data_IF_766953758997
#
_entry.id   IF_766953758997
#
_cell.length_a   1.000
_cell.length_b   1.000
_cell.length_c   1.000
_cell.angle_alpha   90.00
_cell.angle_beta   90.00
_cell.angle_gamma   90.00
#
_symmetry.space_group_name_H-M   'P 1'
#
loop_
_entity.id
_entity.type
_entity.pdbx_description
1 polymer ?
#
# COMPACT_ATOMS: atom_id res chain seq x y z
N UNK A 1 -55.80 24.78 -21.98
CA UNK A 1 -54.97 25.37 -21.06
C UNK A 1 -54.99 24.46 -19.76
N UNK A 2 -56.30 23.66 -19.35
CA UNK A 2 -56.08 23.16 -18.19
C UNK A 2 -55.73 21.78 -18.18
N UNK A 3 -55.12 20.62 -19.72
CA UNK A 3 -55.05 19.77 -19.52
C UNK A 3 -53.08 19.79 -19.52
N UNK A 4 -52.98 21.24 -19.79
CA UNK A 4 -51.43 21.14 -19.94
C UNK A 4 -50.87 21.50 -18.56
N UNK A 5 -51.56 21.95 -17.78
CA UNK A 5 -51.40 22.55 -16.57
C UNK A 5 -51.19 21.06 -15.93
N UNK A 6 -52.26 20.04 -15.81
CA UNK A 6 -52.24 18.77 -15.67
C UNK A 6 -51.42 18.15 -15.58
N UNK A 7 -50.91 17.67 -16.17
CA UNK A 7 -49.64 17.11 -17.36
C UNK A 7 -48.49 17.71 -16.78
N UNK A 8 -48.20 19.02 -16.48
CA UNK A 8 -47.47 19.62 -15.62
C UNK A 8 -46.96 19.36 -14.04
N UNK A 9 -47.78 19.41 -13.46
CA UNK A 9 -48.32 19.32 -11.96
C UNK A 9 -47.96 17.89 -11.78
N UNK A 10 -48.52 16.61 -12.58
CA UNK A 10 -48.16 15.33 -12.22
C UNK A 10 -46.55 15.01 -12.96
N UNK A 11 -46.04 15.62 -13.76
CA UNK A 11 -44.64 15.54 -14.07
C UNK A 11 -44.04 15.63 -12.67
N UNK A 12 -44.08 16.95 -12.13
CA UNK A 12 -43.96 17.59 -10.60
C UNK A 12 -43.52 16.63 -9.89
N UNK A 13 -44.76 16.08 -9.90
CA UNK A 13 -45.07 15.10 -8.44
C UNK A 13 -44.46 14.20 -8.53
N UNK A 14 -44.19 13.64 -9.72
CA UNK A 14 -43.21 12.09 -10.26
C UNK A 14 -41.81 12.33 -9.57
N UNK A 15 -41.43 14.14 -10.51
CA UNK A 15 -39.76 13.64 -9.92
C UNK A 15 -39.30 14.57 -8.91
N UNK A 16 -40.33 14.79 -8.12
CA UNK A 16 -40.18 15.21 -6.54
C UNK A 16 -40.65 13.88 -5.74
N UNK A 17 -41.31 12.94 -5.98
CA UNK A 17 -41.20 11.34 -5.33
C UNK A 17 -40.03 10.41 -5.73
N UNK A 18 -39.28 10.69 -7.24
CA UNK A 18 -38.31 10.19 -7.63
C UNK A 18 -37.47 10.71 -7.00
N UNK A 19 -36.79 12.00 -6.65
CA UNK A 19 -35.96 12.64 -5.96
C UNK A 19 -35.68 11.95 -4.70
N UNK A 20 -37.25 11.93 -3.53
CA UNK A 20 -37.04 11.52 -2.55
C UNK A 20 -36.94 10.57 -1.91
N UNK A 21 -37.06 9.89 -3.15
CA UNK A 21 -36.75 8.12 -3.04
C UNK A 21 -35.14 8.17 -3.35
N UNK A 22 -34.53 8.81 -4.44
CA UNK A 22 -33.28 8.79 -4.57
C UNK A 22 -32.65 9.00 -3.25
N UNK A 23 -32.76 10.52 -2.57
CA UNK A 23 -32.44 10.58 -1.36
C UNK A 23 -32.69 9.80 -0.09
N UNK A 24 -33.76 8.75 0.36
CA UNK A 24 -33.74 7.70 1.13
C UNK A 24 -32.84 6.62 0.67
N UNK A 25 -32.25 6.27 -0.56
CA UNK A 25 -31.84 4.95 -1.03
C UNK A 25 -30.42 5.53 -0.79
N UNK A 26 -29.85 7.30 -1.12
CA UNK A 26 -28.24 7.24 -0.98
C UNK A 26 -28.08 7.60 0.74
N UNK A 27 -28.96 7.80 1.42
CA UNK A 27 -29.04 8.89 2.81
C UNK A 27 -29.26 7.94 3.66
N UNK A 28 -29.94 6.66 3.01
CA UNK A 28 -30.69 6.42 4.34
C UNK A 28 -30.30 4.44 4.10
N UNK A 29 -30.85 4.05 3.10
CA UNK A 29 -30.55 2.83 2.76
C UNK A 29 -29.08 1.97 2.63
N UNK A 30 -28.48 2.82 1.49
CA UNK A 30 -27.18 2.43 1.17
C UNK A 30 -26.58 2.39 2.51
N UNK A 31 -25.89 3.60 2.73
CA UNK A 31 -25.33 3.13 4.32
C UNK A 31 -25.43 2.45 5.59
N UNK A 32 -26.84 2.15 5.43
CA UNK A 32 -27.15 0.85 6.42
C UNK A 32 -26.26 -0.41 5.98
N UNK A 33 -26.91 -0.75 4.76
CA UNK A 33 -26.27 -1.74 4.11
C UNK A 33 -25.02 -1.65 4.15
N UNK A 34 -23.87 -0.65 3.70
CA UNK A 34 -22.52 -0.44 4.06
C UNK A 34 -22.69 -1.06 5.88
N UNK A 35 -22.99 -0.31 6.60
CA UNK A 35 -22.64 -0.75 8.13
C UNK A 35 -22.83 -2.05 8.11
N UNK A 36 -23.56 -2.72 7.90
CA UNK A 36 -23.57 -3.77 8.43
C UNK A 36 -22.97 -5.05 7.37
N UNK A 37 -22.70 -4.53 6.03
CA UNK A 37 -22.09 -5.43 5.37
C UNK A 37 -20.09 -5.50 5.59
N UNK A 38 -19.81 -6.40 6.25
CA UNK A 38 -18.15 -6.71 6.31
C UNK A 38 -17.59 -6.86 4.50
N UNK A 39 -18.11 -7.26 4.06
CA UNK A 39 -18.14 -7.99 2.30
C UNK A 39 -18.05 -6.67 2.09
N UNK A 40 -18.82 -5.56 1.81
CA UNK A 40 -18.48 -4.39 1.51
C UNK A 40 -17.83 -3.23 1.56
N UNK A 41 -17.27 -3.73 3.33
CA UNK A 41 -16.68 -2.62 3.91
C UNK A 41 -15.01 -3.23 3.22
N UNK A 42 -14.60 -4.47 3.38
CA UNK A 42 -13.35 -5.33 3.15
C UNK A 42 -13.15 -4.59 1.09
N UNK A 43 -14.32 -4.81 0.13
CA UNK A 43 -14.18 -4.61 -0.93
C UNK A 43 -13.89 -3.18 -1.68
N UNK A 44 -14.59 -2.16 -0.17
CA UNK A 44 -13.96 -0.70 -0.95
C UNK A 44 -12.46 -0.66 0.01
N UNK A 45 -12.28 -1.17 1.04
CA UNK A 45 -10.91 -1.00 1.62
C UNK A 45 -9.82 -1.35 0.60
N UNK A 46 -10.23 -2.44 0.25
CA UNK A 46 -9.00 -3.44 -0.74
C UNK A 46 -8.98 -2.72 -2.13
N UNK A 47 -10.00 -2.32 -2.60
CA UNK A 47 -10.41 -2.28 -3.85
C UNK A 47 -10.34 -3.31 -4.83
N UNK A 48 -9.99 -4.62 -4.43
CA UNK A 48 -10.58 -5.38 -4.36
C UNK A 48 -11.37 -6.07 -5.84
N UNK A 49 -12.37 -5.00 -6.72
CA UNK A 49 -12.92 -5.73 -7.65
C UNK A 49 -12.34 -4.69 -9.00
N UNK A 50 -11.23 -3.78 -8.72
CA UNK A 50 -10.67 -2.77 -9.53
C UNK A 50 -9.19 -3.98 -10.20
N UNK A 51 -9.63 -4.22 -11.40
CA UNK A 51 -9.25 -5.14 -12.53
C UNK A 51 -7.56 -4.00 -13.43
N UNK A 52 -6.54 -3.77 -13.12
CA UNK A 52 -5.32 -3.34 -13.38
C UNK A 52 -4.30 -3.98 -13.40
N UNK A 53 -3.27 -3.30 -13.68
CA UNK A 53 -3.67 -3.97 -15.98
C UNK A 53 -4.49 -5.21 -15.56
N UNK A 54 -4.90 -5.38 -16.70
CA UNK A 54 -5.51 -6.63 -17.74
C UNK A 54 -4.97 -7.38 -18.09
N UNK A 55 -4.60 -8.84 -18.01
CA UNK A 55 -4.16 -10.07 -18.73
C UNK A 55 -2.78 -10.07 -18.07
N UNK A 56 -2.61 -9.85 -16.99
CA UNK A 56 -1.15 -10.16 -16.68
C UNK A 56 -0.67 -11.38 -17.06
N UNK A 57 0.73 -12.05 -17.08
CA UNK A 57 1.39 -13.21 -17.76
C UNK A 57 2.37 -13.39 -16.00
N UNK A 58 1.83 -13.57 -14.94
CA UNK A 58 3.11 -12.93 -14.18
C UNK A 58 4.20 -14.08 -13.59
N UNK A 59 3.87 -15.53 -14.48
CA UNK A 59 4.76 -16.07 -15.38
C UNK A 59 6.24 -15.61 -15.88
N UNK A 60 5.89 -14.00 -16.73
CA UNK A 60 7.03 -13.56 -17.14
C UNK A 60 6.72 -12.25 -17.67
N UNK A 61 7.39 -11.68 -16.39
CA UNK A 61 7.73 -9.99 -16.23
C UNK A 61 8.13 -9.13 -17.03
N UNK A 62 9.08 -9.81 -18.15
CA UNK A 62 10.08 -9.09 -19.10
C UNK A 62 8.52 -8.64 -20.69
N UNK A 63 7.39 -9.52 -20.10
CA UNK A 63 6.01 -8.87 -21.00
C UNK A 63 5.82 -7.47 -20.47
N UNK A 64 5.17 -6.96 -19.14
CA UNK A 64 5.29 -5.91 -18.65
C UNK A 64 6.74 -4.82 -18.66
N UNK A 65 7.84 -5.04 -19.14
CA UNK A 65 9.08 -4.58 -19.66
C UNK A 65 9.90 -4.33 -18.53
N UNK A 66 9.70 -5.43 -17.50
CA UNK A 66 10.74 -5.79 -16.39
C UNK A 66 11.46 -6.59 -16.52
N UNK A 67 13.31 -6.43 -17.05
CA UNK A 67 14.13 -7.44 -17.01
C UNK A 67 14.96 -7.66 -16.53
N UNK A 68 15.07 -9.13 -16.19
CA UNK A 68 15.77 -10.10 -15.15
C UNK A 68 15.25 -9.65 -13.84
N UNK A 69 13.93 -10.04 -14.03
CA UNK A 69 12.36 -10.66 -13.18
C UNK A 69 12.64 -11.63 -13.21
N UNK A 70 12.34 -12.54 -12.32
CA UNK A 70 12.48 -13.76 -11.73
C UNK A 70 10.36 -13.56 -11.20
N UNK A 71 9.74 -14.81 -11.37
CA UNK A 71 8.28 -15.18 -10.97
C UNK A 71 8.70 -16.53 -9.91
N UNK A 72 8.02 -16.34 -8.48
CA UNK A 72 8.08 -16.91 -7.56
C UNK A 72 7.05 -17.46 -6.46
N UNK A 73 6.97 -18.54 -5.90
CA UNK A 73 5.90 -18.70 -4.92
C UNK A 73 6.51 -18.77 -3.96
N UNK A 74 6.00 -18.05 -2.54
CA UNK A 74 6.00 -18.33 -0.85
C UNK A 74 4.68 -19.19 -0.61
N UNK A 75 4.79 -20.22 0.36
CA UNK A 75 3.84 -20.66 0.71
C UNK A 75 3.87 -20.43 2.53
N UNK A 76 3.07 -19.26 3.01
CA UNK A 76 3.18 -19.21 4.33
C UNK A 76 2.98 -20.33 5.21
N UNK A 77 3.06 -20.10 6.70
CA UNK A 77 3.02 -21.11 7.69
C UNK A 77 1.06 -22.13 7.35
N UNK A 78 0.20 -20.79 6.94
CA UNK A 78 -1.20 -21.23 6.94
C UNK A 78 -1.34 -21.39 5.33
N UNK A 79 -0.25 -22.29 4.75
CA UNK A 79 -0.54 -22.68 3.31
C UNK A 79 -0.97 -21.35 2.18
N UNK A 80 -0.95 -20.23 2.65
CA UNK A 80 -1.13 -19.55 1.57
C UNK A 80 -0.14 -19.27 0.54
N UNK A 81 -0.08 -19.51 -0.67
CA UNK A 81 0.53 -19.16 -1.72
C UNK A 81 0.48 -17.68 -1.98
N UNK A 82 2.00 -17.07 -1.80
CA UNK A 82 2.05 -15.80 -2.04
C UNK A 82 2.89 -15.60 -3.74
N UNK A 83 2.40 -15.05 -4.43
CA UNK A 83 2.96 -14.64 -5.78
C UNK A 83 3.56 -13.50 -5.66
N UNK A 84 4.66 -13.96 -5.65
CA UNK A 84 6.60 -12.53 -5.95
C UNK A 84 7.11 -12.97 -6.64
N UNK A 85 7.50 -11.71 -7.25
CA UNK A 85 8.67 -11.16 -8.12
C UNK A 85 10.03 -10.92 -7.48
N UNK A 86 11.06 -11.57 -7.95
CA UNK A 86 12.56 -11.07 -7.16
C UNK A 86 13.11 -10.60 -8.42
N UNK A 87 13.41 -8.97 -8.66
CA UNK A 87 14.22 -8.10 -9.60
C UNK A 87 15.20 -8.07 -9.29
N UNK A 88 16.46 -7.91 -10.69
CA UNK A 88 17.45 -7.92 -10.14
C UNK A 88 18.73 -7.09 -10.34
N UNK A 89 19.57 -5.76 -9.58
CA UNK A 89 20.13 -4.95 -9.58
C UNK A 89 20.35 -4.63 -11.26
N UNK A 90 20.58 -3.04 -11.90
CA UNK A 90 20.90 -2.76 -13.12
C UNK A 90 22.79 -3.89 -14.12
N UNK A 91 23.44 -3.86 -12.56
CA UNK A 91 24.85 -4.47 -13.18
C UNK A 91 24.53 -5.92 -12.98
N UNK A 92 23.53 -6.65 -12.79
CA UNK A 92 23.81 -8.09 -13.15
C UNK A 92 23.56 -8.20 -14.54
N UNK A 93 22.04 -7.77 -14.76
CA UNK A 93 21.36 -7.48 -16.36
C UNK A 93 22.49 -7.32 -17.53
N UNK A 94 23.58 -6.67 -17.29
CA UNK A 94 24.57 -6.17 -18.15
C UNK A 94 25.81 -7.14 -17.97
N UNK A 95 25.88 -8.04 -17.13
CA UNK A 95 27.13 -8.91 -17.09
C UNK A 95 26.16 -10.05 -17.51
N UNK A 96 25.15 -10.82 -16.94
CA UNK A 96 24.86 -12.15 -17.16
C UNK A 96 23.46 -12.10 -16.38
N UNK A 97 22.14 -12.11 -16.71
CA UNK A 97 21.10 -12.68 -16.53
C UNK A 97 21.04 -14.01 -15.84
N UNK A 98 20.49 -14.53 -14.90
CA UNK A 98 20.75 -16.01 -14.10
C UNK A 98 19.48 -16.66 -15.17
N UNK A 99 19.75 -17.97 -15.76
CA UNK A 99 18.79 -18.86 -16.39
C UNK A 99 17.98 -19.61 -15.74
N UNK A 100 18.26 -19.88 -14.50
CA UNK A 100 17.24 -20.34 -13.42
C UNK A 100 17.24 -20.05 -12.13
N UNK A 101 16.22 -20.12 -11.67
CA UNK A 101 15.56 -20.09 -10.37
C UNK A 101 16.51 -20.47 -9.07
N UNK A 102 17.31 -21.27 -9.35
CA UNK A 102 18.55 -21.66 -8.27
C UNK A 102 19.58 -20.52 -8.32
N UNK A 103 20.07 -19.76 -9.35
CA UNK A 103 20.67 -18.96 -9.71
C UNK A 103 20.09 -17.55 -9.41
N UNK A 104 18.90 -16.78 -9.03
CA UNK A 104 18.70 -16.31 -8.67
C UNK A 104 18.36 -16.46 -7.39
N UNK A 105 18.20 -17.53 -6.49
CA UNK A 105 18.28 -17.37 -5.02
C UNK A 105 19.75 -17.58 -4.53
N UNK A 106 20.59 -17.97 -5.70
CA UNK A 106 22.28 -18.03 -4.92
C UNK A 106 22.57 -15.89 -4.89
N UNK A 107 21.86 -15.62 -5.86
CA UNK A 107 22.16 -14.15 -6.41
C UNK A 107 21.72 -12.85 -4.72
N UNK A 108 20.62 -13.58 -4.31
CA UNK A 108 19.94 -12.71 -2.97
C UNK A 108 20.70 -13.50 -2.09
N UNK A 109 20.74 -14.74 -1.86
CA UNK A 109 21.19 -15.03 -0.52
C UNK A 109 23.04 -14.32 -0.32
N UNK A 110 23.72 -14.31 -1.59
CA UNK A 110 24.95 -13.95 -1.41
C UNK A 110 25.29 -12.06 -2.25
N UNK A 111 23.17 -11.37 -1.74
CA UNK A 111 23.36 -9.99 -2.10
C UNK A 111 24.20 -9.00 -1.54
N UNK A 112 25.15 -8.04 -1.85
CA UNK A 112 25.89 -6.88 -1.44
C UNK A 112 25.37 -5.40 -1.19
N UNK A 113 24.64 -5.22 -2.14
CA UNK A 113 23.21 -4.44 -2.41
C UNK A 113 22.40 -4.48 -1.82
N UNK A 114 21.67 -3.16 -1.37
CA UNK A 114 20.93 -3.25 -0.96
C UNK A 114 19.33 -4.25 -1.39
N UNK A 115 18.78 -4.39 -0.21
CA UNK A 115 17.44 -5.48 -1.08
C UNK A 115 16.34 -4.77 -0.42
N UNK A 116 14.76 -4.37 -1.39
CA UNK A 116 13.95 -3.55 -1.02
C UNK A 116 12.98 -4.66 -1.42
N UNK A 117 12.46 -4.85 -0.49
CA UNK A 117 11.02 -5.21 -0.14
C UNK A 117 9.75 -3.89 -0.24
N UNK A 118 8.70 -4.15 -1.59
CA UNK A 118 7.94 -3.33 -1.38
C UNK A 118 6.44 -4.02 -1.16
N UNK A 119 5.72 -3.46 -0.09
CA UNK A 119 3.92 -3.54 0.15
C UNK A 119 3.34 -2.76 -0.67
N UNK A 120 2.74 -3.47 -1.22
CA UNK A 120 2.02 -2.02 -2.33
C UNK A 120 0.87 -1.58 -1.79
N UNK A 121 -0.10 -0.76 -2.22
CA UNK A 121 -1.22 -0.14 -1.81
C UNK A 121 -2.76 -1.22 -2.44
N UNK A 122 -3.56 -0.78 -1.99
CA UNK A 122 -4.92 -1.08 -2.47
C UNK A 122 -5.59 -1.07 -3.78
N UNK A 123 -5.86 -2.61 -4.33
CA UNK A 123 -6.36 -2.46 -5.38
C UNK A 123 -4.91 -2.94 -6.65
N UNK A 124 -5.02 -3.54 -7.70
CA UNK A 124 -4.13 -3.79 -8.84
C UNK A 124 -3.09 -4.38 -8.24
N UNK A 125 -2.15 -4.94 -9.26
CA UNK A 125 -1.30 -5.88 -8.84
C UNK A 125 0.57 -5.51 -9.21
N UNK A 126 1.06 -6.12 -8.61
CA UNK A 126 2.45 -6.02 -8.47
C UNK A 126 3.51 -5.68 -10.13
N UNK A 127 2.17 -5.88 -11.11
CA UNK A 127 2.30 -4.98 -12.65
C UNK A 127 1.65 -3.68 -12.48
N UNK A 128 1.16 -3.43 -11.98
CA UNK A 128 0.63 -1.54 -12.02
C UNK A 128 1.39 -0.87 -12.40
N UNK A 129 1.35 0.02 -14.06
CA UNK A 129 2.72 0.75 -14.22
C UNK A 129 3.65 1.76 -13.49
N UNK A 130 2.96 2.45 -12.11
CA UNK A 130 3.58 3.44 -11.07
C UNK A 130 4.61 2.28 -10.94
N UNK A 131 4.08 0.84 -10.40
CA UNK A 131 5.34 0.28 -9.45
C UNK A 131 6.22 -0.36 -11.01
N UNK A 132 6.04 -0.83 -11.68
CA UNK A 132 6.93 -0.87 -12.44
C UNK A 132 7.99 0.47 -12.82
N UNK A 133 7.79 1.53 -12.84
CA UNK A 133 8.35 2.62 -12.70
C UNK A 133 9.31 2.42 -11.81
N UNK A 134 8.79 2.38 -10.49
CA UNK A 134 9.56 2.30 -8.71
C UNK A 134 10.54 1.30 -8.95
N UNK A 135 10.40 -0.12 -9.19
CA UNK A 135 10.86 -1.43 -9.27
C UNK A 135 12.41 -0.82 -10.58
N UNK A 136 12.29 -0.28 -11.66
CA UNK A 136 12.74 0.28 -12.97
C UNK A 136 13.86 1.13 -11.91
N UNK A 137 13.49 2.28 -11.06
CA UNK A 137 14.41 3.19 -10.46
C UNK A 137 15.52 2.39 -9.11
N UNK A 138 14.69 1.42 -8.42
CA UNK A 138 15.58 0.76 -7.93
C UNK A 138 16.60 0.23 -8.77
N UNK A 139 16.12 -0.58 -10.00
CA UNK A 139 17.24 -1.28 -10.32
C UNK A 139 17.78 -0.61 -10.86
N UNK A 140 17.94 0.66 -11.16
CA UNK A 140 18.66 1.65 -11.42
C UNK A 140 19.61 2.46 -10.59
N UNK A 141 19.24 2.16 -9.51
CA UNK A 141 20.19 2.64 -8.34
C UNK A 141 21.12 1.21 -8.12
N UNK A 142 21.15 0.26 -9.22
CA UNK A 142 21.38 -1.08 -8.56
C UNK A 142 21.06 -1.78 -6.83
N UNK A 143 20.16 -1.95 -6.85
CA UNK A 143 19.23 -2.55 -5.97
C UNK A 143 18.60 -3.43 -6.57
N UNK A 144 18.54 -4.82 -5.12
CA UNK A 144 17.42 -5.81 -5.19
C UNK A 144 15.92 -5.36 -5.21
N UNK A 145 15.34 -6.06 -5.96
CA UNK A 145 13.35 -6.07 -5.41
C UNK A 145 12.73 -7.20 -5.28
N UNK A 146 12.29 -7.28 -4.31
CA UNK A 146 11.15 -8.15 -3.97
C UNK A 146 9.99 -7.31 -3.84
N UNK A 147 8.71 -7.61 -4.59
CA UNK A 147 7.58 -7.08 -4.38
C UNK A 147 6.39 -8.64 -4.61
N UNK A 148 5.87 -8.70 -4.06
CA UNK A 148 4.55 -9.63 -3.79
C UNK A 148 3.02 -8.61 -3.96
N UNK A 149 2.01 -10.22 -4.52
CA UNK A 149 0.87 -9.32 -3.49
C UNK A 149 0.40 -10.19 -2.64
N UNK A 150 -0.94 -9.11 -2.27
CA UNK A 150 -1.40 -9.79 -1.40
C UNK A 150 -2.42 -11.27 -1.58
N UNK A 151 -2.62 -11.66 -0.35
CA UNK A 151 -4.06 -12.54 -0.63
C UNK A 151 -5.19 -11.76 -1.45
N UNK A 152 -5.77 -12.75 -2.28
CA UNK A 152 -7.01 -12.33 -2.99
C UNK A 152 -8.86 -12.50 -2.25
N UNK A 153 -9.71 -12.35 -2.15
CA UNK A 153 -10.74 -12.84 -1.57
C UNK A 153 -11.54 -13.20 -2.73
N UNK A 154 -11.38 -13.43 -3.93
CA UNK A 154 -12.24 -13.96 -4.88
C UNK A 154 -11.84 -14.50 -6.31
N UNK A 155 -12.06 -15.68 -5.89
CA UNK A 155 -11.69 -16.66 -7.52
C UNK A 155 -12.61 -15.93 -8.81
N UNK A 156 -13.27 -15.36 -9.08
CA UNK A 156 -13.70 -14.39 -10.33
C UNK A 156 -12.53 -12.46 -10.22
N UNK A 157 -12.46 -12.41 -8.73
CA UNK A 157 -11.47 -10.92 -8.77
C UNK A 157 -10.12 -10.97 -8.49
N UNK A 158 -9.29 -11.44 -9.79
CA UNK A 158 -7.55 -11.54 -9.27
C UNK A 158 -6.92 -10.39 -9.66
N UNK A 159 -7.55 -9.46 -8.93
CA UNK A 159 -6.69 -8.02 -8.83
C UNK A 159 -5.74 -7.85 -8.11
N UNK A 160 -5.19 -9.33 -6.99
CA UNK A 160 -3.94 -9.45 -6.53
C UNK A 160 -3.34 -10.29 -7.00
N UNK A 161 -3.46 -10.48 -8.64
CA UNK A 161 -2.32 -11.03 -9.44
C UNK A 161 -2.96 -12.17 -9.38
N UNK A 162 -1.51 -13.35 -8.73
CA UNK A 162 -1.97 -15.20 -8.74
C UNK A 162 -1.31 -15.36 -7.18
N UNK A 163 -1.53 -14.59 -6.48
CA UNK A 163 -1.67 -14.83 -4.58
C UNK A 163 -3.00 -15.55 -4.98
N UNK A 164 -3.30 -16.83 -3.12
CA UNK A 164 -4.00 -17.73 -2.91
C UNK A 164 -5.58 -16.72 -2.67
N UNK A 165 -6.68 -17.28 -3.15
CA UNK A 165 -7.88 -16.96 -2.87
C UNK A 165 -8.34 -17.49 -1.73
N UNK A 166 -8.34 -16.69 -0.55
CA UNK A 166 -8.53 -16.67 1.28
C UNK A 166 -8.65 -15.64 1.36
N UNK A 167 -9.28 -15.70 2.81
CA UNK A 167 -10.50 -14.66 3.34
C UNK A 167 -9.31 -13.02 3.77
N UNK A 168 -9.79 -12.17 3.09
CA UNK A 168 -9.35 -10.95 3.00
C UNK A 168 -9.37 -10.18 4.59
N UNK A 169 -8.50 -9.41 5.21
CA UNK A 169 -8.51 -9.15 6.82
C UNK A 169 -7.04 -8.43 6.19
N UNK A 170 -7.20 -7.23 7.58
CA UNK A 170 -5.71 -6.75 7.86
C UNK A 170 -5.04 -7.68 8.28
N UNK A 171 -5.01 -8.30 9.77
CA UNK A 171 -4.25 -9.15 10.04
C UNK A 171 -3.88 -10.49 9.04
N UNK A 172 -4.67 -10.85 8.27
CA UNK A 172 -4.36 -11.87 7.07
C UNK A 172 -3.59 -11.04 6.38
N UNK A 173 -3.58 -9.58 5.82
CA UNK A 173 -2.46 -9.04 4.99
C UNK A 173 -1.16 -9.16 5.26
N UNK A 174 -1.42 -8.78 6.40
CA UNK A 174 -0.12 -8.43 7.69
C UNK A 174 0.76 -10.10 7.81
N UNK A 175 0.05 -10.56 8.11
CA UNK A 175 0.71 -11.91 8.26
C UNK A 175 1.52 -12.37 7.48
N UNK A 176 0.76 -12.38 6.27
CA UNK A 176 1.63 -12.70 4.98
C UNK A 176 2.75 -11.63 4.62
N UNK A 177 2.66 -10.70 5.08
CA UNK A 177 3.57 -9.68 4.41
C UNK A 177 4.60 -9.61 5.57
N UNK A 178 4.45 -10.44 6.94
CA UNK A 178 5.69 -11.06 7.69
C UNK A 178 6.19 -12.21 7.35
N UNK A 179 5.71 -12.28 6.68
CA UNK A 179 6.08 -14.10 6.50
C UNK A 179 6.92 -13.97 4.85
N UNK A 180 6.76 -12.98 4.49
CA UNK A 180 7.44 -12.40 3.29
C UNK A 180 8.60 -11.95 3.82
N UNK A 181 8.76 -10.52 4.48
CA UNK A 181 9.92 -9.95 4.70
C UNK A 181 10.64 -10.38 6.07
N UNK A 182 10.52 -11.95 6.56
CA UNK A 182 11.24 -12.82 7.57
C UNK A 182 11.98 -13.57 6.33
N UNK A 183 11.02 -14.24 5.30
CA UNK A 183 12.09 -15.08 4.05
C UNK A 183 13.02 -13.82 3.85
N UNK A 184 12.75 -13.11 3.28
CA UNK A 184 14.33 -11.94 2.84
C UNK A 184 14.82 -11.94 3.92
N UNK A 185 14.49 -11.56 5.07
CA UNK A 185 15.70 -11.49 6.46
C UNK A 185 16.38 -12.98 6.47
N UNK A 186 15.73 -13.48 6.34
CA UNK A 186 16.46 -15.73 6.05
C UNK A 186 17.08 -15.53 4.80
N UNK A 187 16.68 -15.10 3.66
CA UNK A 187 17.46 -15.24 2.47
C UNK A 187 18.78 -14.89 2.66
N UNK A 188 18.98 -12.92 2.59
CA UNK A 188 20.00 -12.10 2.39
C UNK A 188 20.72 -12.18 3.36
N UNK A 189 20.53 -13.19 5.08
CA UNK A 189 21.36 -13.55 6.16
C UNK A 189 22.04 -12.68 6.76
N UNK A 190 21.95 -11.05 6.60
CA UNK A 190 23.13 -9.95 6.87
C UNK A 190 24.06 -9.83 5.26
N UNK A 191 23.44 -10.27 4.77
CA UNK A 191 24.92 -10.35 3.52
C UNK A 191 24.63 -8.93 2.80
N UNK A 192 23.66 -8.53 2.91
CA UNK A 192 22.93 -7.04 2.60
C UNK A 192 21.79 -6.49 3.78
N UNK A 193 21.86 -4.51 3.61
CA UNK A 193 20.76 -3.81 3.78
C UNK A 193 19.16 -4.25 3.66
N UNK A 194 18.58 -4.50 4.23
CA UNK A 194 16.94 -4.69 3.64
C UNK A 194 16.35 -3.26 4.22
N UNK A 195 15.41 -2.73 3.28
CA UNK A 195 14.62 -1.68 3.21
C UNK A 195 13.31 -2.08 3.03
N UNK A 196 12.14 -1.90 3.87
CA UNK A 196 10.79 -1.89 3.17
C UNK A 196 10.05 -0.45 2.80
N UNK A 197 9.51 -0.87 1.65
CA UNK A 197 8.99 0.49 1.03
C UNK A 197 7.75 0.43 0.41
N UNK A 198 6.61 0.74 1.66
CA UNK A 198 5.54 0.69 2.17
C UNK A 198 4.38 2.16 1.17
N UNK A 199 3.34 1.60 -0.09
CA UNK A 199 2.88 2.93 -0.48
C UNK A 199 1.24 2.61 0.07
N UNK A 200 1.20 3.71 0.06
CA UNK A 200 -0.62 3.73 0.52
C UNK A 200 -1.02 2.72 1.50
N UNK A 201 -1.79 2.44 1.24
CA UNK A 201 -2.68 0.71 2.07
C UNK A 201 -1.03 0.13 2.69
N UNK A 202 -0.22 -0.14 1.52
CA UNK A 202 1.13 -0.63 2.02
C UNK A 202 1.96 -0.09 2.92
N UNK A 203 1.19 1.13 3.34
CA UNK A 203 2.19 1.72 4.79
C UNK A 203 1.43 1.79 6.30
N UNK A 204 0.33 1.44 6.08
CA UNK A 204 -0.40 0.76 7.04
C UNK A 204 0.03 -0.66 7.86
N UNK A 205 0.15 -1.46 6.42
CA UNK A 205 0.64 -3.17 6.58
C UNK A 205 2.02 -3.17 6.93
N UNK A 206 2.93 -2.30 6.34
CA UNK A 206 4.04 -2.28 6.81
C UNK A 206 4.68 -1.66 8.19
N UNK A 207 4.00 -0.75 8.37
CA UNK A 207 4.14 -0.39 10.41
C UNK A 207 3.53 -1.37 10.89
N UNK A 208 2.62 -2.35 10.71
CA UNK A 208 2.02 -2.72 11.89
C UNK A 208 2.92 -4.41 11.55
N UNK A 209 3.56 -4.62 10.51
CA UNK A 209 4.41 -5.56 9.82
C UNK A 209 5.97 -5.60 10.75
N UNK A 210 6.36 -4.18 11.31
CA UNK A 210 7.38 -3.68 11.63
C UNK A 210 7.62 -3.51 12.97
N UNK A 211 6.45 -3.37 13.30
CA UNK A 211 5.79 -3.35 15.18
C UNK A 211 5.90 -4.69 15.58
N UNK A 212 5.33 -5.26 14.79
CA UNK A 212 5.30 -7.37 15.20
C UNK A 212 6.98 -7.76 15.29
N UNK A 213 6.98 -7.43 14.32
CA UNK A 213 9.12 -7.81 14.07
C UNK A 213 9.82 -7.17 15.45
N UNK A 214 9.47 -5.69 15.38
CA UNK A 214 10.19 -5.58 16.64
C UNK A 214 10.19 -6.02 17.99
N UNK A 215 8.39 -6.39 18.50
CA UNK A 215 8.90 -7.29 19.39
C UNK A 215 8.96 -8.51 19.54
N UNK A 216 9.94 -9.03 18.64
CA UNK A 216 10.87 -10.62 18.30
C UNK A 216 12.21 -9.77 17.87
N UNK A 217 12.51 -8.57 18.11
CA UNK A 217 14.25 -8.28 18.29
C UNK A 217 14.21 -8.44 16.52
N UNK A 218 13.39 -8.39 15.97
CA UNK A 218 14.01 -8.46 14.52
C UNK A 218 13.64 -7.04 13.12
N UNK A 219 14.71 -6.60 13.06
CA UNK A 219 14.47 -5.15 12.52
C UNK A 219 15.16 -5.28 11.03
N UNK A 220 14.02 -4.58 9.61
CA UNK A 220 15.06 -4.27 8.44
C UNK A 220 16.04 -3.13 8.94
N UNK A 221 16.96 -2.88 7.96
CA UNK A 221 18.10 -1.62 8.19
C UNK A 221 16.96 -0.11 7.43
N UNK A 222 15.44 0.08 7.38
CA UNK A 222 14.80 1.29 7.64
C UNK A 222 13.60 0.57 6.66
N UNK A 223 12.71 1.78 6.78
CA UNK A 223 11.16 1.81 6.44
C UNK A 223 10.81 3.07 5.62
N UNK A 224 10.95 3.04 3.99
CA UNK A 224 9.59 4.16 3.44
C UNK A 224 8.53 3.79 3.60
N UNK A 225 7.80 5.36 4.07
CA UNK A 225 6.47 5.50 4.11
C UNK A 225 5.97 6.32 2.63
N UNK A 226 5.38 5.85 1.80
CA UNK A 226 5.01 6.49 0.33
C UNK A 226 3.52 7.14 0.50
N UNK A 227 3.06 8.38 0.68
CA UNK A 227 1.69 8.36 0.64
C UNK A 227 0.98 7.82 2.49
N UNK A 228 1.49 7.99 3.05
CA UNK A 228 0.91 7.06 4.17
C UNK A 228 -0.56 7.65 4.86
N UNK A 229 -1.21 7.18 5.55
CA UNK A 229 -1.70 7.74 6.76
C UNK A 229 -1.69 7.22 8.04
N UNK A 230 -2.16 8.06 9.00
CA UNK A 230 -2.18 7.48 10.51
C UNK A 230 -3.16 6.42 10.52
N UNK A 231 -4.32 6.76 10.45
CA UNK A 231 -5.26 5.32 10.78
C UNK A 231 -6.65 5.30 9.91
N UNK A 232 -7.04 4.42 9.57
CA UNK A 232 -8.14 4.31 8.86
C UNK A 232 -9.90 4.91 9.18
N UNK A 233 -9.30 5.31 10.43
CA UNK A 233 -10.79 6.05 10.78
C UNK A 233 -10.72 7.50 10.38
N UNK A 234 -9.24 8.07 10.35
CA UNK A 234 -8.93 9.32 9.47
C UNK A 234 -9.61 9.73 8.19
N UNK A 235 -8.38 8.22 7.70
CA UNK A 235 -8.71 8.19 6.08
C UNK A 235 -10.37 8.11 5.61
N UNK A 236 -10.78 6.84 6.24
CA UNK A 236 -12.17 6.88 5.71
C UNK A 236 -13.08 8.53 5.73
N UNK A 237 -12.90 9.43 6.86
CA UNK A 237 -13.57 10.44 7.56
C UNK A 237 -12.83 11.38 6.54
N UNK A 238 -11.87 11.86 6.09
CA UNK A 238 -11.00 12.76 5.46
C UNK A 238 -11.14 12.67 3.74
N UNK A 239 -11.62 11.22 3.63
CA UNK A 239 -11.52 10.80 1.51
C UNK A 239 -12.38 11.32 1.36
N UNK A 240 -12.36 11.82 -0.03
CA UNK A 240 -12.93 12.98 -0.97
C UNK A 240 -14.47 12.38 -0.89
N UNK A 241 -14.85 11.34 -1.14
CA UNK A 241 -15.86 10.72 -1.44
C UNK A 241 -16.93 10.87 0.12
N UNK A 242 -16.03 10.66 1.15
CA UNK A 242 -16.63 11.15 2.61
C UNK A 242 -16.91 12.76 2.77
N UNK A 243 -16.51 13.76 2.27
CA UNK A 243 -16.73 15.02 2.19
C UNK A 243 -18.30 15.20 1.84
N UNK A 244 -19.27 14.78 1.21
CA UNK A 244 -20.18 14.98 1.05
C UNK A 244 -21.38 14.16 2.13
N UNK A 245 -20.85 12.85 2.72
CA UNK A 245 -21.47 12.65 4.02
C UNK A 245 -20.84 12.66 5.27
N UNK A 246 -19.62 13.72 5.53
CA UNK A 246 -19.38 13.88 6.98
C UNK A 246 -19.83 14.76 8.07
N UNK A 247 -21.05 15.11 7.41
CA UNK A 247 -21.53 16.21 8.05
C UNK A 247 -22.87 15.81 8.74
N UNK A 248 -22.93 14.28 8.57
CA UNK A 248 -24.63 13.92 8.89
C UNK A 248 -24.26 13.46 10.18
N UNK A 249 -25.03 13.38 11.28
CA UNK A 249 -24.63 13.01 12.61
C UNK A 249 -24.72 11.87 12.71
N UNK A 250 -24.75 10.84 11.65
CA UNK A 250 -24.64 9.31 11.84
C UNK A 250 -23.65 8.58 11.15
N UNK A 251 -22.70 9.70 10.16
CA UNK A 251 -21.76 9.19 9.31
C UNK A 251 -20.34 8.44 10.39
N UNK A 252 -20.46 8.49 11.54
CA UNK A 252 -19.04 8.43 12.26
C UNK A 252 -19.53 6.47 12.72
N UNK A 253 -21.17 6.35 13.01
CA UNK A 253 -21.69 5.25 13.25
C UNK A 253 -22.33 4.14 11.87
N UNK A 254 -22.13 5.20 10.78
CA UNK A 254 -22.08 4.24 9.36
C UNK A 254 -20.38 3.65 9.16
N UNK A 255 -19.73 4.82 8.79
CA UNK A 255 -18.66 4.63 7.94
C UNK A 255 -17.51 4.28 8.59
N UNK A 256 -17.46 4.48 10.01
CA UNK A 256 -16.19 4.49 10.72
C UNK A 256 -15.75 3.57 11.95
N UNK A 257 -17.04 3.37 12.32
CA UNK A 257 -17.35 2.18 13.61
C UNK A 257 -17.28 0.78 12.80
N UNK A 258 -18.33 0.37 12.32
CA UNK A 258 -17.71 -1.03 11.13
C UNK A 258 -16.42 -1.59 10.80
N UNK A 259 -15.34 -0.52 10.48
CA UNK A 259 -14.39 -0.80 10.37
C UNK A 259 -13.68 -1.05 11.62
N UNK A 260 -13.93 -0.94 12.80
CA UNK A 260 -13.09 -0.72 13.89
C UNK A 260 -13.82 -2.23 14.26
N UNK A 261 -15.29 -2.14 14.30
CA UNK A 261 -15.50 -3.64 14.97
C UNK A 261 -15.25 -4.42 13.91
N UNK A 262 -14.80 -4.29 12.86
CA UNK A 262 -14.58 -5.62 12.12
C UNK A 262 -13.19 -5.90 12.00
N UNK A 263 -11.93 -5.25 12.83
CA UNK A 263 -10.42 -5.13 12.94
C UNK A 263 -9.61 -4.58 11.33
N UNK A 264 -10.74 -4.00 10.32
CA UNK A 264 -9.20 -3.20 9.43
C UNK A 264 -9.75 -1.75 10.41
N UNK A 265 -8.16 -1.56 11.20
CA UNK A 265 -8.29 -0.18 11.77
C UNK A 265 -6.82 0.47 10.72
N UNK A 266 -5.99 -0.29 10.59
CA UNK A 266 -4.80 -0.10 10.01
C UNK A 266 -3.95 1.16 10.88
N UNK A 267 -3.81 1.15 12.01
CA UNK A 267 -3.20 1.81 13.32
C UNK A 267 -1.76 2.29 13.46
N UNK A 268 -1.37 2.86 11.73
CA UNK A 268 0.06 3.26 11.57
C UNK A 268 0.51 4.16 12.71
N UNK A 269 -0.13 5.12 13.23
CA UNK A 269 -0.14 5.93 14.31
C UNK A 269 0.38 5.41 15.53
N UNK A 270 -0.17 3.94 15.87
CA UNK A 270 0.05 3.12 16.85
C UNK A 270 1.53 2.87 17.18
N UNK A 271 1.34 2.09 15.33
CA UNK A 271 2.21 0.52 14.86
C UNK A 271 3.93 1.80 14.69
N UNK A 272 3.96 3.05 14.22
CA UNK A 272 4.68 3.62 13.96
C UNK A 272 6.03 3.95 15.30
N UNK A 273 5.25 3.71 16.38
CA UNK A 273 6.22 4.40 17.65
C UNK A 273 6.94 2.77 18.02
N UNK A 274 6.48 1.91 17.54
CA UNK A 274 7.25 0.19 18.33
C UNK A 274 8.34 0.26 16.85
N UNK A 275 8.43 0.78 15.97
CA UNK A 275 9.32 0.61 15.12
C UNK A 275 11.10 0.81 15.23
N UNK A 276 11.98 -0.38 15.57
CA UNK A 276 12.99 0.85 15.72
C UNK A 276 13.99 0.94 14.62
N UNK A 277 13.76 0.26 13.32
CA UNK A 277 14.79 0.85 12.06
C UNK A 277 14.08 2.49 11.95
N UNK A 278 15.27 3.10 11.32
CA UNK A 278 14.96 4.66 10.47
C UNK A 278 13.31 4.73 9.87
N UNK A 279 12.82 5.79 9.42
CA UNK A 279 11.92 5.89 8.92
C UNK A 279 11.99 7.18 7.97
N UNK A 280 11.80 6.99 6.64
CA UNK A 280 11.08 7.57 5.98
C UNK A 280 9.94 8.26 5.45
N UNK A 281 9.23 9.22 5.84
CA UNK A 281 7.75 9.30 5.06
C UNK A 281 7.98 10.24 3.81
N UNK A 282 7.16 10.05 2.94
CA UNK A 282 7.43 10.52 1.29
C UNK A 282 5.93 11.14 0.65
N UNK A 283 5.48 12.16 0.83
CA UNK A 283 3.92 12.45 0.92
C UNK A 283 3.91 14.07 -0.90
N UNK A 284 2.90 13.92 -1.57
CA UNK A 284 2.98 14.61 -2.50
C UNK A 284 1.35 15.64 -2.24
N UNK A 285 1.92 17.28 -2.30
CA UNK A 285 1.18 17.97 -1.16
C UNK A 285 -0.22 17.96 -2.63
N UNK A 286 -0.03 17.44 -3.52
CA UNK A 286 -1.05 17.24 -4.86
C UNK A 286 -1.61 15.80 -4.64
N UNK A 287 -1.59 15.16 -3.41
CA UNK A 287 -2.10 13.55 -3.72
C UNK A 287 -3.66 14.22 -3.40
N UNK A 288 -4.79 13.71 -4.10
CA UNK A 288 -6.27 13.37 -4.44
C UNK A 288 -6.79 12.28 -3.46
N UNK A 289 -5.83 11.27 -3.07
CA UNK A 289 -6.58 10.54 -2.67
C UNK A 289 -6.23 10.24 -0.89
N UNK A 290 -5.11 10.84 -0.67
CA UNK A 290 -4.70 11.14 0.96
C UNK A 290 -4.20 12.17 1.35
N UNK A 291 -4.92 12.99 1.63
CA UNK A 291 -4.46 14.42 2.11
C UNK A 291 -3.39 14.18 3.17
N UNK A 292 -2.26 15.00 2.50
CA UNK A 292 -0.46 15.13 3.25
C UNK A 292 -1.00 15.49 4.50
N UNK A 293 -2.29 16.14 5.23
CA UNK A 293 -1.88 16.41 6.51
C UNK A 293 -2.09 15.12 7.53
N UNK A 294 -2.83 13.98 7.14
CA UNK A 294 -2.68 12.34 7.67
C UNK A 294 -1.24 11.93 7.73
N UNK A 295 -0.80 12.27 6.76
CA UNK A 295 1.11 12.32 6.80
C UNK A 295 1.69 12.90 7.87
N UNK A 296 1.07 14.11 8.21
CA UNK A 296 1.90 14.88 8.77
C UNK A 296 1.45 14.41 10.62
N UNK A 297 0.10 14.11 10.96
CA UNK A 297 -0.76 13.70 12.01
C UNK A 297 0.30 11.89 11.97
N UNK A 298 0.97 11.08 10.87
CA UNK A 298 1.67 10.23 11.47
C UNK A 298 3.13 10.51 11.60
N UNK A 299 3.78 11.50 11.45
CA UNK A 299 4.86 12.21 11.44
C UNK A 299 4.92 12.83 12.64
N UNK A 300 3.89 13.35 13.47
CA UNK A 300 3.81 13.68 14.49
C UNK A 300 3.67 12.57 15.75
N UNK A 301 3.11 11.73 15.56
CA UNK A 301 2.80 10.12 16.12
C UNK A 301 4.51 9.64 16.74
N UNK A 302 5.43 9.95 15.03
CA UNK A 302 6.41 9.46 15.26
C UNK A 302 7.62 10.65 16.38
N UNK A 303 7.26 11.59 16.20
CA UNK A 303 7.84 12.67 17.03
C UNK A 303 7.89 12.69 17.98
N UNK A 304 6.27 12.55 18.21
CA UNK A 304 6.10 12.42 19.92
C UNK A 304 6.61 11.33 21.23
N UNK A 305 7.32 10.24 20.10
CA UNK A 305 7.70 8.83 20.49
C UNK A 305 9.23 9.18 20.64
N UNK A 306 9.56 9.29 19.30
CA UNK A 306 11.60 9.35 18.95
C UNK A 306 11.87 10.61 19.59
N UNK A 307 11.01 11.93 19.55
CA UNK A 307 11.75 12.87 19.65
C UNK A 307 12.21 13.82 18.40
N UNK A 308 12.55 14.88 18.13
CA UNK A 308 12.60 15.26 16.75
C UNK A 308 14.09 15.04 16.39
N UNK A 309 14.28 13.49 16.18
CA UNK A 309 16.03 12.47 15.78
C UNK A 309 15.28 12.15 14.48
N UNK A 310 16.27 13.45 13.29
CA UNK A 310 16.42 12.95 12.25
C UNK A 310 17.14 11.83 11.82
N UNK A 311 18.14 11.34 12.30
CA UNK A 311 18.26 10.00 12.32
C UNK A 311 17.42 8.90 12.49
N UNK A 312 16.59 8.85 13.25
CA UNK A 312 14.81 8.23 13.40
C UNK A 312 14.26 8.06 12.38
N UNK A 313 13.35 9.20 12.30
CA UNK A 313 12.28 9.46 11.71
C UNK A 313 12.78 10.95 10.58
N UNK A 314 12.09 10.80 9.49
CA UNK A 314 12.43 12.59 8.57
C UNK A 314 10.97 12.02 7.86
N UNK A 315 10.55 13.59 7.23
CA UNK A 315 9.22 13.42 6.63
C UNK A 315 9.59 14.46 5.13
N UNK A 316 9.63 14.01 4.09
CA UNK A 316 9.86 14.93 3.05
C UNK A 316 8.60 15.22 2.24
N UNK A 317 7.67 16.42 2.29
CA UNK A 317 6.35 16.87 1.23
C UNK A 317 7.35 17.23 0.02
N UNK A 318 6.49 16.74 -0.84
CA UNK A 318 6.91 17.27 -2.35
C UNK A 318 5.86 18.09 -2.94
N UNK A 319 6.56 19.57 -3.31
CA UNK A 319 5.88 20.58 -3.63
C UNK A 319 4.62 20.22 -4.47
N UNK A 320 3.07 20.84 -4.45
CA UNK A 320 2.22 20.34 -5.70
C UNK A 320 2.58 20.64 -6.57
N UNK A 321 3.28 21.64 -7.18
CA UNK A 321 3.71 21.84 -8.57
C UNK A 321 4.31 21.05 -9.74
N UNK A 322 5.06 19.61 -8.75
CA UNK A 322 5.70 18.71 -9.33
C UNK A 322 4.78 17.46 -10.13
N UNK A 323 2.87 17.89 -9.88
CA UNK A 323 1.72 16.82 -10.68
C UNK A 323 2.32 15.34 -10.50
N UNK A 324 2.29 14.96 -8.96
CA UNK A 324 3.13 13.82 -8.62
C UNK A 324 1.67 12.95 -8.18
N UNK A 325 0.66 13.65 -7.53
CA UNK A 325 -0.44 13.07 -6.73
C UNK A 325 0.19 11.70 -6.24
N UNK A 326 -1.15 10.74 -6.03
CA UNK A 326 -0.69 9.35 -5.67
C UNK A 326 0.14 8.84 -5.81
N UNK A 327 0.41 8.39 -6.64
CA UNK A 327 1.23 7.20 -7.29
C UNK A 327 2.32 7.37 -7.93
N UNK A 328 2.71 8.94 -8.25
CA UNK A 328 4.07 9.00 -9.07
C UNK A 328 5.56 9.63 -8.37
N UNK A 329 5.25 9.80 -7.01
CA UNK A 329 6.46 10.05 -6.50
C UNK A 329 7.98 8.90 -7.20
N UNK A 330 8.04 8.64 -7.63
CA UNK A 330 8.95 7.92 -8.65
C UNK A 330 9.23 8.43 -9.71
N UNK A 331 8.66 9.41 -10.26
CA UNK A 331 9.10 10.41 -10.97
C UNK A 331 9.30 11.55 -10.57
N UNK A 332 9.86 11.94 -9.26
CA UNK A 332 10.59 13.04 -8.45
C UNK A 332 11.85 12.87 -8.77
N UNK A 333 12.56 13.58 -9.66
CA UNK A 333 13.83 14.01 -9.90
C UNK A 333 14.77 13.49 -8.61
N UNK A 334 14.43 14.30 -7.88
CA UNK A 334 15.40 14.25 -6.66
C UNK A 334 15.30 13.02 -6.25
N UNK A 335 14.38 12.45 -5.97
CA UNK A 335 14.05 10.83 -5.06
C UNK A 335 15.43 9.75 -5.30
N UNK A 336 15.66 9.62 -6.66
CA UNK A 336 16.97 9.03 -6.10
C UNK A 336 18.26 9.28 -5.68
N UNK A 337 18.37 10.76 -5.23
CA UNK A 337 19.09 11.26 -4.07
C UNK A 337 18.56 11.22 -3.08
N UNK A 338 17.59 11.16 -2.72
CA UNK A 338 16.53 11.05 -1.55
C UNK A 338 17.28 9.99 -0.89
N UNK A 339 16.27 8.68 -1.87
CA UNK A 339 16.93 7.17 -1.47
C UNK A 339 18.16 6.89 -0.85
N UNK A 340 19.58 7.00 -1.86
CA UNK A 340 20.98 7.01 -1.69
C UNK A 340 21.00 7.38 -0.70
N UNK A 341 20.95 8.80 0.22
CA UNK A 341 21.28 9.57 1.53
C UNK A 341 20.51 8.95 2.61
N UNK A 342 19.14 8.83 2.33
CA UNK A 342 18.61 7.95 3.38
C UNK A 342 19.38 6.47 3.83
N UNK A 343 19.54 5.49 2.72
CA UNK A 343 20.30 4.11 2.40
C UNK A 343 21.49 4.40 3.16
N UNK A 344 22.38 5.19 3.01
CA UNK A 344 23.95 5.09 3.70
C UNK A 344 23.94 5.42 5.10
N UNK A 345 22.56 6.51 5.34
CA UNK A 345 22.28 6.65 6.68
C UNK A 345 21.77 5.99 7.69
N UNK A 346 20.69 5.16 7.33
CA UNK A 346 20.22 4.57 7.87
C UNK A 346 21.23 2.71 8.09
N UNK A 347 22.36 2.51 6.91
CA UNK A 347 23.11 1.31 7.33
C UNK A 347 24.26 1.63 8.04
N UNK A 348 24.96 3.21 7.87
CA UNK A 348 25.55 3.72 9.30
C UNK A 348 25.58 3.29 10.47
N UNK A 349 24.35 3.81 10.85
CA UNK A 349 23.18 3.74 12.34
C UNK A 349 24.01 2.24 12.80
N UNK A 350 23.17 1.37 11.81
CA UNK A 350 23.39 -0.29 12.27
C UNK A 350 24.56 -0.80 12.06
N UNK A 351 26.09 -0.16 12.06
CA UNK A 351 27.22 -0.42 12.16
C UNK A 351 28.24 -0.10 13.53
N UNK A 352 27.67 1.39 14.10
CA UNK A 352 28.07 1.50 15.40
C UNK A 352 27.36 1.15 16.13
#
# INVERSE_FOLDING_TARGET
MYIHTYKRYRCLTWTMRTSVLIYLIIFGLLPVIFHYSYTLQKKILFLNFVHWPLKVEFSNPKLVGLEGARNFYLHTDQQVKIGAWQILPRSLLNNSIPAIDEAYEAVLNNAKLPVFLYMHGNSGNRASSHRLELYKLFQDLDYHVICFDYRSNSLIDLDYGDSDVVELSEEGVVRDSKYVLEWVIKKVNGSAPIFVWGHSLGTGVSTHVLALLAAENIQPTGLFLEAPFNNIQDELTEHPFAQIFKHLPWFHWMAVEPFYKNNLRFESDKHITKIDCPIMILHAEDDGVIPVFLAEKLYQAALDSFGNNTNRIQMIKIDSSYGLGHKYICRYKELSGIIKTFVVKAHGNLTE
#
